data_IF_562005513436
#
_entry.id   IF_562005513436
#
_cell.length_a   1.000
_cell.length_b   1.000
_cell.length_c   1.000
_cell.angle_alpha   90.00
_cell.angle_beta   90.00
_cell.angle_gamma   90.00
#
_symmetry.space_group_name_H-M   'P 1'
#
loop_
_entity.id
_entity.type
_entity.pdbx_description
1 polymer ?
#
# COMPACT_ATOMS: atom_id res chain seq x y z
N UNK A 1 25.63 1.17 2.90
CA UNK A 1 25.44 0.69 4.13
C UNK A 1 24.05 1.25 4.64
N UNK A 2 22.93 1.48 3.80
CA UNK A 2 21.73 2.17 4.38
C UNK A 2 20.82 0.90 3.43
N UNK A 3 19.66 0.50 4.19
CA UNK A 3 18.91 -0.04 3.74
C UNK A 3 18.06 -0.58 4.77
N UNK A 4 17.73 -0.37 6.06
CA UNK A 4 17.31 -1.34 7.03
C UNK A 4 16.80 -0.34 7.95
N UNK A 5 16.11 0.46 7.56
CA UNK A 5 14.84 1.45 8.54
C UNK A 5 13.73 0.77 7.77
N UNK A 6 13.27 0.18 7.79
CA UNK A 6 11.83 0.04 7.31
C UNK A 6 11.41 -1.26 8.01
N UNK A 7 10.40 -0.83 8.73
CA UNK A 7 10.09 -2.05 9.85
C UNK A 7 8.74 -2.84 9.13
N UNK A 8 8.56 -3.35 8.24
CA UNK A 8 7.45 -3.55 7.67
C UNK A 8 8.29 -4.30 5.86
N UNK A 9 8.19 -5.47 6.20
CA UNK A 9 8.58 -6.06 4.45
C UNK A 9 7.46 -5.40 3.37
N UNK A 10 8.53 -5.40 2.28
CA UNK A 10 8.01 -4.76 0.47
C UNK A 10 7.90 -6.19 0.27
N UNK A 11 6.58 -6.58 -0.20
CA UNK A 11 6.50 -7.78 -1.68
C UNK A 11 5.92 -6.92 -2.66
N UNK A 12 7.09 -7.57 -3.25
CA UNK A 12 6.71 -7.29 -5.52
C UNK A 12 5.13 -7.91 -5.10
N UNK A 13 4.65 -7.34 -6.03
CA UNK A 13 3.30 -7.27 -6.31
C UNK A 13 2.77 -6.69 -7.43
N UNK A 14 2.10 -7.56 -8.38
CA UNK A 14 2.13 -7.26 -9.62
C UNK A 14 0.03 -7.36 -9.44
N UNK A 15 0.11 -6.13 -9.69
CA UNK A 15 -1.42 -5.69 -9.10
C UNK A 15 -2.22 -4.46 -9.82
N UNK A 16 -3.43 -3.90 -10.17
CA UNK A 16 -3.92 -3.03 -10.22
C UNK A 16 -4.42 -2.38 -8.99
N UNK A 17 -4.34 -0.31 -8.79
CA UNK A 17 -4.83 0.33 -8.00
C UNK A 17 -5.63 1.41 -8.49
N UNK A 18 -6.74 1.51 -8.13
CA UNK A 18 -7.73 3.00 -8.65
C UNK A 18 -6.97 3.61 -7.18
N UNK A 19 -6.29 5.20 -7.33
CA UNK A 19 -6.12 6.05 -6.55
C UNK A 19 -7.09 7.42 -6.99
N UNK A 20 -7.86 7.50 -5.31
CA UNK A 20 -8.86 8.74 -5.50
C UNK A 20 -8.21 9.79 -4.25
N UNK A 21 -8.13 11.08 -4.72
CA UNK A 21 -7.38 12.15 -4.23
C UNK A 21 -8.21 12.80 -3.24
N UNK A 22 -7.70 13.49 -2.28
CA UNK A 22 -8.92 14.24 -1.58
C UNK A 22 -9.46 15.44 -2.15
N UNK A 23 -8.61 16.22 -3.30
CA UNK A 23 -9.62 17.21 -4.17
C UNK A 23 -10.14 16.78 -5.20
N UNK A 24 -10.38 15.19 -5.48
CA UNK A 24 -11.37 14.22 -6.81
C UNK A 24 -10.70 14.20 -7.91
N UNK A 25 -9.21 14.04 -8.08
CA UNK A 25 -8.63 13.34 -9.09
C UNK A 25 -8.69 12.07 -8.66
N UNK A 26 -9.15 11.44 -9.95
CA UNK A 26 -9.13 9.57 -9.95
C UNK A 26 -7.86 9.00 -10.98
N UNK A 27 -7.08 8.32 -10.36
CA UNK A 27 -6.05 7.55 -11.16
C UNK A 27 -6.57 5.84 -11.20
N UNK A 28 -6.98 5.63 -12.33
CA UNK A 28 -7.52 3.89 -12.97
C UNK A 28 -6.43 3.37 -13.28
N UNK A 29 -6.32 1.91 -12.98
CA UNK A 29 -5.23 0.84 -13.25
C UNK A 29 -4.18 1.26 -12.67
N UNK A 30 -3.76 1.70 -11.76
CA UNK A 30 -2.62 2.19 -11.66
C UNK A 30 -1.90 1.04 -11.22
N UNK A 31 -0.36 0.68 -11.68
CA UNK A 31 0.28 -0.59 -11.59
C UNK A 31 0.99 -0.36 -10.37
N UNK A 32 1.01 -1.58 -9.25
CA UNK A 32 1.41 -1.87 -8.43
C UNK A 32 2.40 -2.25 -8.66
N UNK A 33 3.72 -2.00 -7.90
CA UNK A 33 4.95 -2.44 -7.68
C UNK A 33 5.60 -3.27 -6.45
N UNK A 34 4.86 -2.72 -5.08
CA UNK A 34 5.34 -3.91 -4.41
C UNK A 34 3.93 -3.21 -3.36
N UNK A 35 3.81 -4.14 -2.22
CA UNK A 35 2.59 -3.86 -1.03
C UNK A 35 3.48 -4.49 0.64
N UNK A 36 3.13 -3.87 1.56
CA UNK A 36 3.16 -4.05 2.66
C UNK A 36 2.04 -3.65 3.73
N UNK A 37 1.96 -3.75 5.02
CA UNK A 37 1.02 -3.65 5.92
C UNK A 37 0.99 -2.73 6.50
N UNK A 38 1.83 -1.65 5.69
CA UNK A 38 1.74 -0.49 6.19
C UNK A 38 1.52 0.76 5.01
N UNK A 39 1.43 0.01 3.55
CA UNK A 39 1.23 1.24 2.88
C UNK A 39 1.69 0.07 1.46
N UNK A 40 1.77 0.71 0.16
CA UNK A 40 1.96 0.41 -1.10
C UNK A 40 2.90 1.48 -2.41
N UNK A 41 3.74 1.07 -3.08
CA UNK A 41 4.48 1.44 -3.89
C UNK A 41 3.69 1.04 -5.67
N UNK A 42 3.57 2.43 -6.25
CA UNK A 42 2.94 1.95 -7.65
C UNK A 42 4.11 3.28 -8.70
N UNK A 43 3.44 2.71 -9.56
CA UNK A 43 4.43 3.46 -11.07
C UNK A 43 3.48 4.67 -11.02
N UNK A 44 4.43 5.85 -11.54
CA UNK A 44 4.06 7.05 -11.28
C UNK A 44 2.86 7.05 -12.77
N UNK A 45 1.60 7.32 -12.43
CA UNK A 45 0.42 7.70 -13.21
C UNK A 45 1.35 9.19 -14.37
N UNK A 46 0.53 8.80 -15.57
CA UNK A 46 0.79 10.48 -15.96
C UNK A 46 0.03 11.46 -15.50
N UNK A 47 0.43 12.70 -15.52
CA UNK A 47 -0.47 13.76 -14.94
C UNK A 47 -0.59 13.53 -13.47
N UNK A 48 0.31 13.49 -12.65
CA UNK A 48 0.12 13.04 -11.23
C UNK A 48 0.19 14.43 -10.87
N UNK A 49 -0.75 14.72 -9.79
CA UNK A 49 -0.95 16.10 -9.59
C UNK A 49 -1.10 16.30 -7.67
N UNK A 50 -1.51 15.17 -7.32
CA UNK A 50 -1.21 15.38 -5.58
C UNK A 50 -0.01 15.51 -5.20
N UNK A 51 0.26 16.29 -4.12
CA UNK A 51 1.37 16.22 -3.39
C UNK A 51 1.75 15.50 -2.08
N UNK A 52 3.29 15.79 -1.47
CA UNK A 52 3.32 14.72 -0.50
C UNK A 52 2.33 15.32 0.49
N UNK A 53 2.08 14.42 1.35
CA UNK A 53 0.92 14.19 2.46
C UNK A 53 -0.34 14.55 2.11
N UNK A 54 -0.58 14.73 0.97
CA UNK A 54 -1.98 14.90 0.67
C UNK A 54 -2.67 13.29 0.58
N UNK A 55 -3.69 13.35 1.33
CA UNK A 55 -5.02 12.18 1.69
C UNK A 55 -5.36 11.77 0.32
N UNK A 56 -5.36 10.11 -0.10
CA UNK A 56 -5.84 9.50 -0.50
C UNK A 56 -6.35 8.30 -0.58
N UNK A 57 -7.64 8.32 -1.24
CA UNK A 57 -8.15 6.67 -0.76
C UNK A 57 -7.77 5.53 -2.28
N UNK A 58 -7.13 4.74 -1.53
CA UNK A 58 -6.99 3.54 -2.94
C UNK A 58 -7.20 2.00 -2.33
N UNK A 59 -8.09 1.55 -3.69
CA UNK A 59 -8.69 0.28 -4.11
C UNK A 59 -7.47 -0.56 -4.94
N UNK A 60 -7.24 -1.30 -4.00
CA UNK A 60 -5.82 -2.19 -4.16
C UNK A 60 -6.78 -3.37 -5.27
N UNK A 61 -6.98 -3.55 -6.31
CA UNK A 61 -7.95 -5.31 -6.63
C UNK A 61 -6.76 -6.32 -6.59
N UNK A 62 -7.56 -7.35 -6.19
CA UNK A 62 -6.76 -8.86 -6.26
C UNK A 62 -8.14 -9.17 -7.22
N UNK A 63 -7.36 -10.32 -7.26
CA UNK A 63 -7.91 -11.32 -8.36
C UNK A 63 -8.46 -10.78 -9.55
N UNK A 64 -8.22 -9.59 -9.83
CA UNK A 64 -8.56 -9.27 -11.24
C UNK A 64 -10.79 -8.46 -10.62
N UNK A 65 -10.02 -8.14 -9.46
CA UNK A 65 -11.38 -7.08 -8.93
C UNK A 65 -12.60 -8.08 -8.06
N UNK A 66 -12.31 -9.09 -8.16
CA UNK A 66 -13.01 -9.98 -7.27
C UNK A 66 -12.85 -9.06 -5.74
N UNK A 67 -11.84 -9.25 -5.14
CA UNK A 67 -11.55 -8.65 -3.95
C UNK A 67 -10.74 -7.21 -3.62
N UNK A 68 -11.22 -6.47 -3.34
CA UNK A 68 -11.03 -5.36 -3.02
C UNK A 68 -9.95 -4.90 -1.63
N UNK A 69 -9.26 -4.38 -1.46
CA UNK A 69 -8.52 -3.86 -0.16
C UNK A 69 -8.78 -2.64 -0.31
N UNK A 70 -9.68 -1.40 0.18
CA UNK A 70 -9.57 -0.58 0.65
C UNK A 70 -9.08 -0.29 1.52
N UNK A 71 -8.26 0.93 1.11
CA UNK A 71 -7.42 2.25 2.51
C UNK A 71 -7.45 3.66 1.94
N UNK A 72 -7.65 3.93 3.27
CA UNK A 72 -7.25 5.65 3.54
C UNK A 72 -5.85 5.63 3.68
N UNK A 73 -5.08 6.65 2.79
CA UNK A 73 -3.58 6.62 2.87
C UNK A 73 -3.38 8.04 2.72
N UNK A 74 -1.60 8.17 2.79
CA UNK A 74 -1.40 9.60 2.35
C UNK A 74 0.14 9.34 1.37
N UNK A 75 0.22 10.27 0.69
CA UNK A 75 1.61 10.37 -0.17
C UNK A 75 2.23 10.70 0.84
N UNK A 76 3.41 9.31 0.97
CA UNK A 76 4.47 9.20 1.69
C UNK A 76 5.58 9.69 0.78
N UNK A 77 5.82 9.59 -0.28
CA UNK A 77 7.10 9.80 -1.03
C UNK A 77 6.62 10.34 -2.60
N UNK A 78 7.36 10.79 -3.15
CA UNK A 78 6.75 11.24 -4.70
C UNK A 78 8.59 10.94 -5.65
N UNK A 79 8.42 10.18 -6.22
CA UNK A 79 10.03 10.12 -7.14
C UNK A 79 9.44 10.25 -8.83
N UNK A 80 10.75 10.42 -9.33
CA UNK A 80 10.65 10.32 -10.60
C UNK A 80 9.44 9.44 -11.34
N UNK A 81 9.83 7.91 -11.02
CA UNK A 81 8.62 7.23 -11.58
C UNK A 81 7.99 6.30 -10.70
N UNK A 82 7.77 6.74 -9.42
CA UNK A 82 7.01 5.96 -8.58
C UNK A 82 6.34 6.65 -7.87
N UNK A 83 5.65 6.62 -6.57
CA UNK A 83 5.01 6.94 -5.68
C UNK A 83 4.71 6.48 -4.42
N UNK A 84 4.91 6.53 -3.50
CA UNK A 84 4.96 5.71 -2.15
C UNK A 84 3.52 6.19 -1.21
N UNK A 85 3.04 5.38 -0.72
CA UNK A 85 1.55 6.07 -0.41
C UNK A 85 1.87 5.36 1.49
N UNK A 86 1.63 5.81 2.96
CA UNK A 86 1.30 4.90 3.80
C UNK A 86 0.35 4.94 4.05
N UNK A 87 -0.12 3.78 4.64
CA UNK A 87 -1.72 3.43 5.17
C UNK A 87 -1.46 4.17 6.45
N UNK A 88 -3.12 5.11 6.31
CA UNK A 88 -3.45 5.88 7.53
C UNK A 88 -4.76 4.62 8.77
N UNK A 89 -5.33 4.30 7.53
CA UNK A 89 -6.64 3.51 7.94
C UNK A 89 -7.18 2.81 7.09
N UNK A 90 -7.58 1.35 7.53
CA UNK A 90 -8.24 -0.20 7.00
C UNK A 90 -8.80 -0.81 7.46
N UNK A 91 -10.66 -1.13 6.90
CA UNK A 91 -11.41 -1.87 7.39
C UNK A 91 -10.48 -2.60 7.71
N UNK A 92 -11.85 -3.52 8.72
CA UNK A 92 -11.57 -5.21 9.13
C UNK A 92 -11.03 -6.08 8.23
N UNK A 93 -12.01 -6.13 6.92
CA UNK A 93 -12.17 -7.07 5.82
C UNK A 93 -10.77 -6.71 4.89
N UNK A 94 -10.50 -5.38 4.48
CA UNK A 94 -10.21 -4.88 3.78
C UNK A 94 -8.18 -5.46 4.38
N UNK A 95 -8.07 -5.22 5.90
CA UNK A 95 -6.86 -5.80 6.90
C UNK A 95 -6.56 -7.07 6.48
N UNK A 96 -7.86 -8.06 6.93
CA UNK A 96 -7.53 -9.43 7.17
C UNK A 96 -7.23 -9.98 5.54
N UNK A 97 -7.81 -9.31 4.87
CA UNK A 97 -7.15 -9.52 2.79
C UNK A 97 -5.66 -9.34 2.72
N UNK A 98 -5.28 -8.61 3.38
CA UNK A 98 -4.17 -7.50 3.34
C UNK A 98 -2.92 -8.37 4.17
N UNK A 99 -3.44 -8.71 5.39
CA UNK A 99 -2.76 -9.55 5.87
C UNK A 99 -2.32 -11.49 5.39
N UNK A 100 -3.50 -11.69 4.39
CA UNK A 100 -3.16 -13.04 4.34
C UNK A 100 -2.62 -12.94 3.12
N UNK A 101 -2.68 -11.44 2.27
CA UNK A 101 -1.06 -11.41 1.07
C UNK A 101 -0.45 -11.61 1.62
N UNK A 102 0.24 -10.94 2.53
CA UNK A 102 1.30 -10.63 3.65
C UNK A 102 1.70 -11.63 3.71
N UNK A 103 1.00 -12.56 4.71
CA UNK A 103 1.48 -13.95 5.52
C UNK A 103 1.60 -15.22 4.06
N UNK A 104 0.96 -15.12 3.01
CA UNK A 104 1.64 -16.41 1.82
C UNK A 104 2.43 -16.17 1.18
N UNK A 105 3.30 -14.14 1.14
CA UNK A 105 4.15 -13.96 0.16
C UNK A 105 5.68 -14.13 1.17
N UNK A 106 5.58 -13.81 2.76
CA UNK A 106 6.66 -14.22 3.71
C UNK A 106 6.97 -15.53 3.67
N UNK A 107 6.14 -16.53 3.94
CA UNK A 107 6.41 -17.89 4.09
C UNK A 107 6.96 -18.43 5.33
N UNK A 108 7.32 -16.90 6.31
CA UNK A 108 7.47 -17.51 7.53
C UNK A 108 6.58 -16.59 8.93
N UNK A 109 5.49 -17.25 9.15
CA UNK A 109 4.60 -16.85 10.21
C UNK A 109 5.18 -16.00 11.49
N UNK A 110 6.33 -16.37 11.44
CA UNK A 110 7.48 -15.56 12.82
C UNK A 110 7.78 -13.91 12.34
N UNK A 111 8.29 -13.94 11.10
CA UNK A 111 8.22 -12.57 10.91
C UNK A 111 6.99 -11.65 10.71
N UNK A 112 5.75 -12.50 9.87
CA UNK A 112 4.26 -11.62 10.03
C UNK A 112 4.18 -11.12 11.55
N UNK A 113 4.22 -12.06 12.59
CA UNK A 113 3.88 -11.69 14.01
C UNK A 113 4.62 -10.62 14.53
N UNK A 114 6.02 -9.98 13.83
CA UNK A 114 6.79 -9.17 14.33
C UNK A 114 6.55 -7.72 13.21
N UNK A 115 5.77 -7.96 12.48
CA UNK A 115 5.28 -6.77 11.30
C UNK A 115 4.03 -6.63 12.34
N UNK A 116 3.07 -7.42 12.78
CA UNK A 116 1.76 -6.76 13.33
C UNK A 116 2.12 -6.48 14.87
N UNK A 117 3.39 -6.56 15.21
CA UNK A 117 3.56 -6.07 16.78
C UNK A 117 3.68 -5.32 16.77
N UNK A 118 4.47 -4.52 15.45
CA UNK A 118 4.85 -3.24 14.77
C UNK A 118 4.16 -2.88 14.82
N UNK A 119 3.25 -3.02 13.99
CA UNK A 119 1.80 -1.91 13.66
C UNK A 119 0.96 -1.77 14.71
N UNK A 120 1.15 -2.54 15.70
CA UNK A 120 0.18 -2.25 17.29
C UNK A 120 1.08 -1.21 17.98
N UNK A 121 2.60 -0.97 17.61
CA UNK A 121 3.30 0.10 18.60
C UNK A 121 3.57 0.96 18.09
N UNK A 122 2.73 1.00 16.40
CA UNK A 122 2.97 2.31 15.79
C UNK A 122 1.72 3.41 15.68
N UNK A 123 0.46 2.86 16.53
CA UNK A 123 -0.83 3.73 16.92
C UNK A 123 -1.16 3.83 18.41
#
# INVERSE_FOLDING_TARGET
MTEERRRFSRIPFDAMAHINTEDGDLYVNCQVLDVSLKGLLIEKPGQWQAEMYQPCHIDLLLQQGEIVIEMNTHVAHIDADTIGFECEQIDLDSITHLKRLVELNLGDVGLLHRELATLLESH
#
